data_IF_712537244170
#
_entry.id   IF_712537244170
#
_cell.length_a   1.000
_cell.length_b   1.000
_cell.length_c   1.000
_cell.angle_alpha   90.00
_cell.angle_beta   90.00
_cell.angle_gamma   90.00
#
_symmetry.space_group_name_H-M   'P 1'
#
loop_
_entity.id
_entity.type
_entity.pdbx_description
1 polymer ?
#
# COMPACT_ATOMS: atom_id res chain seq x y z
N UNK A 1 -8.77 -28.37 5.47
CA UNK A 1 -7.90 -27.09 5.89
C UNK A 1 -7.80 -25.43 5.46
N UNK A 2 -7.70 -24.83 6.18
CA UNK A 2 -8.37 -23.66 5.94
C UNK A 2 -6.49 -22.44 5.50
N UNK A 3 -6.79 -22.23 4.23
CA UNK A 3 -5.70 -21.43 4.02
C UNK A 3 -5.82 -20.45 4.91
N UNK A 4 -4.30 -19.59 5.50
CA UNK A 4 -4.34 -18.91 5.96
C UNK A 4 -3.32 -17.33 5.65
N UNK A 5 -3.48 -17.38 4.22
CA UNK A 5 -3.14 -16.54 3.59
C UNK A 5 -3.63 -15.05 3.48
N UNK A 6 -3.64 -14.42 3.69
CA UNK A 6 -4.31 -13.18 3.69
C UNK A 6 -4.82 -13.26 2.24
N UNK A 7 -6.09 -12.74 2.12
CA UNK A 7 -6.66 -11.76 0.53
C UNK A 7 -6.53 -10.19 0.67
N UNK A 8 -6.07 -10.23 -0.58
CA UNK A 8 -5.54 -8.36 -1.01
C UNK A 8 -6.52 -8.26 -1.79
N UNK A 9 -7.21 -7.46 -1.41
CA UNK A 9 -7.77 -6.27 -2.05
C UNK A 9 -7.34 -4.36 -2.35
N UNK A 10 -7.42 -4.86 -3.68
CA UNK A 10 -6.90 -3.58 -4.37
C UNK A 10 -8.09 -2.67 -4.78
N UNK A 11 -7.81 -1.42 -4.17
CA UNK A 11 -9.09 -0.20 -4.72
C UNK A 11 -8.03 0.26 -5.86
N UNK A 12 -8.16 0.39 -6.69
CA UNK A 12 -7.25 1.38 -7.91
C UNK A 12 -8.79 2.44 -8.44
N UNK A 13 -7.94 3.63 -8.87
CA UNK A 13 -8.48 4.59 -9.09
C UNK A 13 -7.48 6.23 -9.00
N UNK A 14 -7.89 6.81 -10.01
CA UNK A 14 -6.84 8.28 -9.68
C UNK A 14 -7.62 9.00 -8.64
N UNK A 15 -7.06 9.56 -7.54
CA UNK A 15 -7.45 10.40 -6.58
C UNK A 15 -8.43 11.24 -7.02
N UNK A 16 -8.89 11.30 -5.44
CA UNK A 16 -10.49 12.25 -5.99
C UNK A 16 -11.67 11.40 -6.86
N UNK A 17 -11.62 10.58 -6.94
CA UNK A 17 -12.29 9.77 -7.97
C UNK A 17 -13.64 9.42 -6.72
N UNK A 18 -13.68 9.66 -5.68
CA UNK A 18 -14.52 9.52 -4.43
C UNK A 18 -14.05 7.28 -3.75
N UNK A 19 -13.02 7.44 -3.91
CA UNK A 19 -12.05 6.41 -3.65
C UNK A 19 -12.03 6.18 -2.01
N UNK A 20 -11.80 7.37 -1.29
CA UNK A 20 -11.47 7.44 0.45
C UNK A 20 -12.90 6.92 0.87
N UNK A 21 -14.22 7.71 0.01
CA UNK A 21 -15.54 6.76 0.56
C UNK A 21 -15.50 5.30 0.29
N UNK A 22 -15.13 4.83 -0.82
CA UNK A 22 -15.77 3.38 -0.54
C UNK A 22 -14.66 2.34 0.58
N UNK A 23 -13.21 3.01 0.57
CA UNK A 23 -12.49 3.24 1.31
C UNK A 23 -12.88 2.42 2.95
N UNK A 24 -13.27 3.88 3.03
CA UNK A 24 -13.58 3.98 4.39
C UNK A 24 -15.20 2.98 4.78
N UNK A 25 -16.17 2.56 3.41
CA UNK A 25 -16.89 2.04 3.85
C UNK A 25 -16.28 0.67 3.63
N UNK A 26 -15.45 -0.20 3.16
CA UNK A 26 -15.28 -1.51 3.51
C UNK A 26 -14.39 -1.40 4.58
N UNK A 27 -13.40 -0.99 5.15
CA UNK A 27 -12.97 -1.01 6.50
C UNK A 27 -14.08 -0.85 7.69
N UNK A 28 -14.90 -0.32 7.52
CA UNK A 28 -16.60 -0.37 8.50
C UNK A 28 -16.77 -1.89 8.26
N UNK A 29 -17.23 -2.52 7.69
CA UNK A 29 -18.17 -3.47 6.98
C UNK A 29 -17.09 -4.36 7.57
N UNK A 30 -15.89 -4.94 7.19
CA UNK A 30 -15.11 -5.91 7.33
C UNK A 30 -13.88 -6.09 8.36
N UNK A 31 -14.45 -6.79 9.12
CA UNK A 31 -13.83 -7.13 10.70
C UNK A 31 -12.68 -7.34 10.62
N UNK A 32 -12.08 -8.28 9.91
CA UNK A 32 -10.59 -8.62 9.67
C UNK A 32 -9.69 -7.81 8.62
N UNK A 33 -10.06 -6.67 8.46
CA UNK A 33 -9.66 -5.85 7.06
C UNK A 33 -8.32 -4.50 7.70
N UNK A 34 -7.26 -4.88 7.17
CA UNK A 34 -6.42 -3.72 7.40
C UNK A 34 -6.15 -2.92 5.95
N UNK A 35 -5.87 -2.02 6.50
CA UNK A 35 -5.30 -0.56 5.32
C UNK A 35 -3.86 -1.19 5.54
N UNK A 36 -3.29 -1.21 3.88
CA UNK A 36 -1.80 -1.30 3.92
C UNK A 36 -1.27 0.49 4.01
N UNK A 37 -0.28 0.48 4.26
CA UNK A 37 0.17 1.35 5.15
C UNK A 37 1.28 1.76 3.74
N UNK A 38 1.74 2.42 2.74
CA UNK A 38 2.42 2.60 1.56
C UNK A 38 3.46 3.58 2.18
N UNK A 39 5.02 2.73 1.50
CA UNK A 39 6.21 3.91 1.45
C UNK A 39 5.86 4.90 0.65
N UNK A 40 6.42 6.08 0.68
CA UNK A 40 6.53 7.31 0.09
C UNK A 40 7.90 8.12 0.62
N UNK A 41 8.39 8.55 -0.56
CA UNK A 41 9.15 9.24 -0.54
C UNK A 41 9.39 11.07 -0.36
N UNK A 42 8.34 11.58 -0.49
CA UNK A 42 8.05 13.09 -0.68
C UNK A 42 8.02 13.43 0.93
N UNK A 43 8.20 14.02 1.46
CA UNK A 43 8.11 14.69 2.90
C UNK A 43 7.19 14.53 3.35
N UNK A 44 6.44 14.32 4.87
CA UNK A 44 5.36 14.50 5.06
C UNK A 44 4.25 15.81 5.18
N UNK A 45 3.29 15.94 5.67
CA UNK A 45 2.29 17.21 5.26
C UNK A 45 1.79 17.35 7.04
N UNK A 46 1.61 18.38 6.97
CA UNK A 46 0.95 18.68 8.38
C UNK A 46 -0.13 17.63 8.59
N UNK A 47 0.04 17.16 9.71
CA UNK A 47 -0.90 15.81 10.11
C UNK A 47 -0.38 14.95 10.14
N UNK A 48 0.35 14.44 8.83
CA UNK A 48 0.63 12.95 8.99
C UNK A 48 1.60 12.86 9.67
N UNK A 49 1.95 11.19 9.70
CA UNK A 49 3.20 10.52 10.61
C UNK A 49 3.68 9.29 10.15
N UNK A 50 4.60 9.36 10.28
CA UNK A 50 5.52 8.10 10.31
C UNK A 50 4.78 6.61 10.48
N UNK A 51 4.56 5.98 9.55
CA UNK A 51 3.89 4.60 9.82
C UNK A 51 2.23 4.87 9.83
N UNK A 52 2.02 5.70 9.73
CA UNK A 52 0.25 5.74 9.90
C UNK A 52 -0.13 6.20 8.72
N UNK A 53 -0.03 7.25 7.97
CA UNK A 53 -0.28 7.38 6.55
C UNK A 53 0.46 7.07 5.76
N UNK A 54 1.87 7.24 5.93
CA UNK A 54 2.58 6.61 4.96
C UNK A 54 3.85 6.05 5.95
N UNK A 55 5.13 5.16 5.40
CA UNK A 55 6.42 5.13 6.18
C UNK A 55 6.55 6.14 4.74
N UNK A 56 7.61 6.85 5.64
CA UNK A 56 7.84 8.12 4.81
C UNK A 56 10.13 7.28 4.65
N UNK A 57 9.98 7.27 3.92
CA UNK A 57 11.37 7.18 4.03
C UNK A 57 12.60 7.98 2.75
N UNK A 58 13.19 8.09 2.50
CA UNK A 58 14.47 8.79 1.94
C UNK A 58 14.54 8.21 0.37
N UNK A 59 14.88 8.66 -0.51
CA UNK A 59 14.60 7.91 -1.90
C UNK A 59 15.86 6.82 -2.01
N UNK A 60 16.70 7.01 -1.63
CA UNK A 60 17.60 5.81 -2.03
C UNK A 60 17.39 5.03 -1.11
N UNK A 61 16.76 4.86 -0.08
CA UNK A 61 16.05 3.69 0.90
C UNK A 61 15.25 3.00 -0.16
N UNK A 62 14.87 3.96 -0.59
CA UNK A 62 13.00 3.10 -1.03
C UNK A 62 13.83 2.50 -2.68
N UNK A 63 15.04 3.06 -3.19
CA UNK A 63 15.10 2.25 -4.48
C UNK A 63 16.33 1.03 -4.10
N UNK A 64 16.85 1.33 -2.36
CA UNK A 64 17.30 -0.20 -1.86
C UNK A 64 16.16 -0.97 -1.79
N UNK A 65 15.26 -0.41 -1.51
CA UNK A 65 13.97 -1.68 -1.02
C UNK A 65 13.70 -2.47 -2.53
N UNK A 66 13.27 -1.34 -3.51
CA UNK A 66 13.50 -1.60 -5.07
C UNK A 66 13.98 -2.97 -5.60
N UNK A 67 15.62 -2.73 -4.76
CA UNK A 67 16.47 -3.57 -5.33
C UNK A 67 16.70 -4.93 -4.83
N UNK A 68 16.28 -5.04 -3.17
CA UNK A 68 15.80 -6.10 -2.58
C UNK A 68 14.48 -6.82 -3.17
N UNK A 69 13.79 -6.42 -3.94
CA UNK A 69 12.52 -7.05 -3.92
C UNK A 69 11.59 -6.65 -3.28
N UNK A 70 11.86 -5.80 -2.33
CA UNK A 70 10.78 -5.98 -1.05
C UNK A 70 9.48 -5.03 -1.24
N UNK A 71 9.29 -4.57 -2.42
CA UNK A 71 7.58 -4.23 -2.67
C UNK A 71 6.89 -5.36 -3.59
N UNK A 72 5.19 -5.44 -3.31
CA UNK A 72 4.61 -5.89 -3.46
C UNK A 72 4.42 -5.28 -5.17
N UNK A 73 4.15 -3.71 -5.29
CA UNK A 73 4.29 -2.93 -6.41
C UNK A 73 4.78 -1.65 -5.54
N UNK A 74 4.81 -0.37 -6.95
CA UNK A 74 5.38 0.24 -6.53
C UNK A 74 5.35 1.45 -8.20
N UNK A 75 5.10 2.89 -7.96
CA UNK A 75 4.99 3.29 -8.75
C UNK A 75 6.07 4.83 -8.99
N UNK A 76 6.03 5.54 -9.39
CA UNK A 76 6.48 6.68 -9.67
C UNK A 76 5.28 7.49 -10.00
N UNK A 77 4.75 8.84 -8.99
CA UNK A 77 3.90 9.89 -9.91
C UNK A 77 4.64 10.68 -9.53
N UNK A 78 4.58 11.75 -10.39
CA UNK A 78 4.93 13.36 -10.41
C UNK A 78 6.19 13.20 -9.33
N UNK A 79 7.02 12.77 -9.94
CA UNK A 79 8.70 12.30 -9.82
C UNK A 79 8.99 11.74 -8.22
N UNK A 80 8.10 11.37 -6.85
CA UNK A 80 7.95 10.67 -6.15
C UNK A 80 7.19 9.36 -6.04
N UNK A 81 8.26 8.72 -5.55
CA UNK A 81 8.05 7.53 -5.47
C UNK A 81 7.35 6.82 -4.07
N UNK A 82 6.45 5.78 -4.75
CA UNK A 82 5.41 5.20 -3.54
C UNK A 82 5.24 3.57 -4.14
N UNK A 83 4.83 3.03 -2.72
CA UNK A 83 4.91 1.40 -3.04
C UNK A 83 4.75 0.75 -1.81
N UNK A 84 3.78 -0.28 -2.23
CA UNK A 84 3.16 -1.63 -0.80
C UNK A 84 4.61 -2.06 -0.50
N UNK A 85 5.21 -2.23 0.51
CA UNK A 85 6.34 -3.01 1.02
C UNK A 85 5.79 -4.78 1.59
N UNK A 86 6.59 -5.44 1.27
CA UNK A 86 6.01 -6.92 1.36
C UNK A 86 5.93 -7.04 3.07
N UNK A 87 6.67 -6.42 3.79
CA UNK A 87 6.31 -6.22 4.87
C UNK A 87 4.54 -6.00 5.76
N UNK A 88 4.23 -5.33 4.64
CA UNK A 88 2.74 -5.48 5.01
C UNK A 88 1.90 -6.76 4.89
N UNK A 89 2.48 -7.22 3.98
CA UNK A 89 1.29 -8.80 3.91
C UNK A 89 1.78 -9.32 4.46
N UNK A 90 3.50 -9.46 5.47
CA UNK A 90 4.14 -10.54 6.05
C UNK A 90 3.38 -10.40 7.56
N UNK A 91 2.90 -9.24 7.68
CA UNK A 91 2.38 -8.60 9.06
C UNK A 91 0.85 -8.81 9.20
N UNK A 92 0.56 -9.04 7.91
CA UNK A 92 -0.92 -9.10 7.88
C UNK A 92 -1.26 -10.99 7.72
N UNK A 93 -0.17 -11.53 7.48
CA UNK A 93 0.23 -12.98 7.25
C UNK A 93 0.16 -13.21 8.92
N UNK A 94 0.76 -12.58 9.72
CA UNK A 94 1.24 -12.77 10.97
C UNK A 94 -0.53 -12.92 12.07
N UNK A 95 -0.54 -11.47 11.65
CA UNK A 95 -1.82 -11.37 12.23
C UNK A 95 -3.20 -12.11 11.95
N UNK A 96 -3.38 -12.51 10.72
CA UNK A 96 -4.40 -12.98 10.33
C UNK A 96 -5.64 -12.50 10.03
N UNK A 97 -5.24 -11.54 9.15
CA UNK A 97 -6.04 -10.58 8.52
C UNK A 97 -5.78 -9.73 7.32
N UNK A 98 -6.83 -9.82 6.51
CA UNK A 98 -6.70 -9.17 5.52
C UNK A 98 -6.35 -8.11 4.61
N UNK A 99 -5.52 -7.61 3.57
CA UNK A 99 -5.56 -5.99 3.59
C UNK A 99 -5.96 -5.42 2.29
N UNK A 100 -5.91 -4.22 2.08
CA UNK A 100 -6.38 -3.64 1.41
C UNK A 100 -5.56 -1.79 1.00
N UNK A 101 -5.08 -2.28 0.15
CA UNK A 101 -4.28 -1.59 -0.79
C UNK A 101 -5.11 -0.55 -1.50
N UNK A 102 -4.50 0.75 -1.59
CA UNK A 102 -4.80 1.94 -2.54
C UNK A 102 -3.94 2.12 -3.89
N UNK A 103 -4.63 1.79 -4.81
CA UNK A 103 -3.44 1.96 -5.70
C UNK A 103 -3.65 3.62 -6.43
N UNK A 104 -2.72 4.61 -6.89
CA UNK A 104 -2.98 5.74 -7.79
C UNK A 104 -2.79 5.04 -9.12
N UNK A 105 -3.36 4.77 -9.97
CA UNK A 105 -3.56 4.65 -11.57
C UNK A 105 -2.95 5.59 -12.52
N UNK A 106 -2.78 6.41 -11.82
CA UNK A 106 -2.55 8.11 -13.05
C UNK A 106 -1.62 7.59 -13.66
N UNK A 107 -0.39 6.64 -13.39
CA UNK A 107 1.05 6.56 -13.87
C UNK A 107 1.50 5.26 -13.86
N UNK A 108 2.72 5.13 -14.35
CA UNK A 108 3.27 4.01 -14.70
C UNK A 108 3.40 3.16 -12.89
N UNK A 109 2.91 1.94 -13.16
CA UNK A 109 2.82 0.99 -11.96
C UNK A 109 3.77 0.03 -12.43
N UNK A 110 4.94 -0.69 -11.24
CA UNK A 110 5.61 -1.49 -11.54
C UNK A 110 5.01 -2.61 -10.10
N UNK A 111 4.67 -3.87 -10.90
CA UNK A 111 3.79 -4.63 -9.67
C UNK A 111 4.90 -5.94 -9.92
N UNK A 112 4.84 -6.55 -8.66
CA UNK A 112 5.76 -7.97 -8.11
C UNK A 112 4.59 -8.54 -7.85
N UNK A 113 4.76 -9.79 -8.50
CA UNK A 113 3.50 -10.46 -7.89
C UNK A 113 2.16 -10.57 -8.03
N UNK A 114 1.67 -9.80 -9.16
CA UNK A 114 0.69 -9.64 -10.11
C UNK A 114 -0.72 -9.52 -8.94
N UNK A 115 -0.60 -8.40 -8.39
CA UNK A 115 -1.58 -7.98 -7.43
C UNK A 115 -2.84 -7.08 -8.14
N UNK A 116 -3.13 -7.33 -8.69
CA UNK A 116 -4.60 -6.57 -9.85
C UNK A 116 -5.24 -7.60 -9.95
#
# INVERSE_FOLDING_TARGET
MSDSSPLVIVVSGPSGAGKSTVLSRVLADMDRLRFSVSHATRAPRPGERDGVEYHFVAPAEFRSLMAQGRFLEWAEVHGELKGTGRGEYERAEQDQVDLLLDLVTSETVQKEGAVI
#
